data_IF_854898619187
#
_entry.id   IF_854898619187
#
_cell.length_a   1.000
_cell.length_b   1.000
_cell.length_c   1.000
_cell.angle_alpha   90.00
_cell.angle_beta   90.00
_cell.angle_gamma   90.00
#
_symmetry.space_group_name_H-M   'P 1'
#
loop_
_entity.id
_entity.type
_entity.pdbx_description
1 polymer ?
#
# COMPACT_ATOMS: atom_id res chain seq x y z
N UNK A 1 1.89 -8.15 -6.94
CA UNK A 1 2.12 -6.75 -7.34
C UNK A 1 1.40 -6.06 -8.10
N UNK A 2 0.94 -4.81 -8.03
CA UNK A 2 0.20 -4.04 -8.81
C UNK A 2 1.09 -2.41 -8.85
N UNK A 3 0.95 -2.93 -10.22
CA UNK A 3 1.75 -0.93 -10.52
C UNK A 3 0.94 -0.16 -10.71
N UNK A 4 0.55 0.98 -10.34
CA UNK A 4 -0.18 2.22 -10.49
C UNK A 4 1.05 3.39 -11.08
N UNK A 5 0.16 3.85 -12.61
CA UNK A 5 0.40 4.57 -13.24
C UNK A 5 0.07 5.47 -12.68
N UNK A 6 -0.08 6.72 -12.87
CA UNK A 6 -1.21 8.00 -12.24
C UNK A 6 -1.84 7.96 -11.50
N UNK A 7 -1.78 9.46 -10.90
CA UNK A 7 -2.51 9.64 -9.52
C UNK A 7 -4.03 9.71 -9.29
N UNK A 8 -4.99 9.60 -10.47
CA UNK A 8 -6.71 9.17 -10.47
C UNK A 8 -6.72 7.85 -10.56
N UNK A 9 -6.09 6.53 -10.75
CA UNK A 9 -6.19 4.81 -10.28
C UNK A 9 -6.49 4.83 -9.22
N UNK A 10 -5.70 5.44 -7.75
CA UNK A 10 -5.63 4.75 -6.58
C UNK A 10 -7.06 4.65 -6.12
N UNK A 11 -7.55 5.43 -6.37
CA UNK A 11 -9.54 5.50 -5.74
C UNK A 11 -10.36 4.33 -5.90
N UNK A 12 -9.76 3.79 -7.54
CA UNK A 12 -10.23 2.47 -7.91
C UNK A 12 -9.34 1.53 -7.75
N UNK A 13 -8.76 0.94 -7.26
CA UNK A 13 -7.65 0.36 -7.27
C UNK A 13 -7.55 -0.54 -5.84
N UNK A 14 -7.23 0.69 -4.94
CA UNK A 14 -7.42 0.54 -3.52
C UNK A 14 -8.82 -0.59 -2.96
N UNK A 15 -9.65 -0.11 -3.09
CA UNK A 15 -10.67 -0.77 -2.89
C UNK A 15 -11.01 -2.30 -3.29
N UNK A 16 -10.76 -2.29 -4.62
CA UNK A 16 -10.68 -3.81 -5.11
C UNK A 16 -9.72 -4.71 -4.67
N UNK A 17 -8.15 -3.91 -4.24
CA UNK A 17 -7.15 -4.88 -3.91
C UNK A 17 -7.37 -5.06 -2.20
N UNK A 18 -8.04 -4.32 -1.26
CA UNK A 18 -9.07 -5.01 0.00
C UNK A 18 -9.88 -5.78 -0.60
N UNK A 19 -10.55 -5.89 -1.34
CA UNK A 19 -12.11 -6.73 -1.41
C UNK A 19 -11.47 -8.07 -1.58
N UNK A 20 -9.72 -8.51 -2.50
CA UNK A 20 -9.22 -9.25 -2.57
C UNK A 20 -8.50 -9.59 -1.71
N UNK A 21 -8.15 -8.63 -1.12
CA UNK A 21 -7.06 -9.37 -0.24
C UNK A 21 -7.16 -10.71 1.24
N UNK A 22 -6.67 -11.79 1.20
CA UNK A 22 -6.92 -12.61 2.73
C UNK A 22 -6.46 -11.79 3.49
N UNK A 23 -7.10 -12.25 5.04
CA UNK A 23 -6.38 -12.03 6.01
C UNK A 23 -4.77 -12.44 6.08
N UNK A 24 -3.97 -11.69 6.83
CA UNK A 24 -2.58 -12.08 6.40
C UNK A 24 -2.19 -11.80 5.20
N UNK A 25 -3.01 -11.41 4.17
CA UNK A 25 -1.85 -11.10 2.33
C UNK A 25 -1.59 -10.06 2.18
N UNK A 26 -0.88 -9.87 2.03
CA UNK A 26 -0.07 -8.64 1.51
C UNK A 26 -0.32 -7.88 0.07
N UNK A 27 0.16 -6.91 -0.20
CA UNK A 27 -0.27 -6.47 -1.97
C UNK A 27 1.30 -5.50 -1.55
N UNK A 28 1.82 -6.16 -2.94
CA UNK A 28 2.97 -4.89 -3.18
C UNK A 28 2.68 -3.90 -4.19
N UNK A 29 2.66 -2.28 -3.89
CA UNK A 29 2.18 -1.09 -4.79
C UNK A 29 3.11 -0.50 -5.08
N UNK A 30 3.43 -0.60 -6.50
CA UNK A 30 4.70 0.70 -7.06
C UNK A 30 4.02 1.80 -6.71
N UNK A 31 4.83 2.89 -6.57
CA UNK A 31 4.29 4.14 -6.24
C UNK A 31 5.69 5.28 -7.38
N UNK A 32 4.88 6.01 -7.83
CA UNK A 32 5.69 7.23 -8.33
C UNK A 32 6.91 8.01 -7.10
N UNK A 33 7.85 8.90 -6.98
CA UNK A 33 8.58 9.76 -6.05
C UNK A 33 8.14 10.54 -5.32
N UNK A 34 7.58 10.56 -3.83
CA UNK A 34 6.92 11.58 -2.95
C UNK A 34 5.35 10.98 -3.05
N UNK A 35 5.07 10.18 -3.71
CA UNK A 35 3.82 9.63 -3.64
C UNK A 35 3.18 8.78 -2.27
N UNK A 36 3.91 8.50 -1.09
CA UNK A 36 3.77 7.49 -0.09
C UNK A 36 2.63 8.26 0.74
N UNK A 37 2.53 9.27 1.19
CA UNK A 37 1.69 9.58 1.81
C UNK A 37 0.33 9.87 1.39
N UNK A 38 0.45 10.40 0.30
CA UNK A 38 -1.11 10.59 -0.34
C UNK A 38 -1.63 9.17 -0.74
N UNK A 39 -0.85 8.24 -1.11
CA UNK A 39 -1.39 6.89 -1.18
C UNK A 39 -1.92 6.12 -0.08
N UNK A 40 -1.05 6.46 0.82
CA UNK A 40 -1.13 5.86 2.28
C UNK A 40 -2.65 5.78 2.82
N UNK A 41 -2.89 7.62 2.68
CA UNK A 41 -3.97 8.23 2.76
C UNK A 41 -5.17 7.73 1.95
N UNK A 42 -4.92 7.26 1.27
CA UNK A 42 -6.21 6.56 0.26
C UNK A 42 -6.26 5.29 0.16
N UNK A 43 -5.09 4.50 0.99
CA UNK A 43 -5.29 3.59 1.49
C UNK A 43 -6.16 2.76 3.04
N UNK A 44 -6.02 3.89 4.15
CA UNK A 44 -5.93 3.93 4.86
C UNK A 44 -7.94 4.22 4.73
N UNK A 45 -8.46 5.19 3.52
CA UNK A 45 -9.58 4.98 3.26
C UNK A 45 -10.21 3.74 3.26
N UNK A 46 -9.22 2.65 2.27
CA UNK A 46 -9.72 1.55 1.65
C UNK A 46 -9.96 0.96 2.46
N UNK A 47 -9.20 0.89 3.93
CA UNK A 47 -9.47 -0.48 4.88
C UNK A 47 -7.89 -0.93 4.86
N UNK A 48 -7.06 -0.47 3.98
CA UNK A 48 -5.43 -0.72 4.05
C UNK A 48 -4.72 -0.63 4.86
N UNK A 49 -3.45 -0.96 5.63
CA UNK A 49 -2.39 -0.23 6.20
C UNK A 49 -1.02 -0.60 5.61
N UNK A 50 0.06 -0.16 5.95
CA UNK A 50 1.30 0.15 5.36
C UNK A 50 1.98 -1.06 6.40
N UNK A 51 2.61 -1.73 6.07
CA UNK A 51 3.05 -2.87 6.14
C UNK A 51 4.38 -3.05 6.01
N UNK A 52 5.06 -2.07 5.59
CA UNK A 52 6.66 -1.76 4.55
C UNK A 52 6.77 -0.96 4.14
N UNK A 53 8.21 -1.10 3.46
CA UNK A 53 8.06 -0.18 2.23
C UNK A 53 9.82 -0.91 1.75
N UNK A 54 9.58 -0.43 0.45
CA UNK A 54 11.25 -0.96 -0.01
C UNK A 54 11.29 0.34 -0.92
N UNK A 55 12.93 0.42 -0.86
CA UNK A 55 13.68 0.94 -2.08
C UNK A 55 14.27 0.41 -3.35
N UNK A 56 14.42 1.50 -4.53
CA UNK A 56 14.97 0.96 -5.71
C UNK A 56 16.29 0.77 -5.19
N UNK A 57 17.31 0.45 -6.13
CA UNK A 57 18.88 0.42 -6.69
C UNK A 57 19.06 1.95 -6.43
N UNK A 58 18.54 3.14 -6.41
CA UNK A 58 18.89 4.45 -6.20
C UNK A 58 18.45 4.84 -4.81
N UNK A 59 17.54 4.13 -3.83
CA UNK A 59 17.58 4.38 -2.66
C UNK A 59 16.18 4.85 -2.83
N UNK A 60 15.23 5.19 -3.50
CA UNK A 60 13.97 5.76 -3.64
C UNK A 60 13.13 4.85 -3.33
N UNK A 61 12.36 5.61 -2.45
CA UNK A 61 10.88 4.28 -1.97
C UNK A 61 10.16 4.27 -3.55
N UNK A 62 9.83 3.53 -3.73
CA UNK A 62 8.88 2.52 -4.83
C UNK A 62 8.61 1.96 -4.79
N UNK A 63 7.91 1.31 -3.62
CA UNK A 63 7.23 -0.03 -3.65
C UNK A 63 6.36 0.57 -1.81
N UNK A 64 5.33 0.29 -2.06
CA UNK A 64 4.83 -0.10 -0.70
C UNK A 64 4.05 -1.18 -0.74
N UNK A 65 4.31 -1.90 0.40
CA UNK A 65 4.16 -2.74 1.40
C UNK A 65 2.84 -2.63 1.51
N UNK A 66 1.64 -2.97 1.23
CA UNK A 66 0.13 -2.79 2.04
C UNK A 66 -0.52 -4.35 2.45
N UNK A 67 -1.34 -4.60 4.02
CA UNK A 67 -2.01 -5.07 4.32
C UNK A 67 -3.23 -4.60 4.72
N UNK A 68 -4.30 -5.57 5.13
CA UNK A 68 -5.80 -5.00 5.84
C UNK A 68 -5.47 -4.49 6.78
N UNK A 69 -6.17 -3.52 7.65
CA UNK A 69 -6.20 -2.91 8.66
C UNK A 69 -6.17 -3.93 9.71
N UNK A 70 -7.13 -4.88 9.78
CA UNK A 70 -7.07 -5.43 11.07
C UNK A 70 -6.09 -6.62 11.10
N UNK A 71 -4.80 -7.06 10.04
CA UNK A 71 -4.96 -7.64 10.48
C UNK A 71 -3.47 -7.56 11.57
N UNK A 72 -2.98 -9.13 12.12
CA UNK A 72 -2.41 -8.70 13.28
C UNK A 72 -1.27 -8.68 13.16
N UNK A 73 -0.23 -8.97 12.16
CA UNK A 73 0.95 -8.46 11.94
C UNK A 73 1.54 -7.20 11.83
N UNK A 74 0.24 -5.73 12.08
CA UNK A 74 0.70 -4.65 11.75
C UNK A 74 0.35 -4.55 13.12
N UNK A 75 1.12 -5.21 14.15
CA UNK A 75 1.37 -4.90 15.69
C UNK A 75 2.57 -3.70 15.94
N UNK A 76 1.74 -2.74 16.34
CA UNK A 76 2.18 -1.53 16.42
C UNK A 76 3.55 -1.26 16.89
N UNK A 77 4.77 -0.02 16.04
CA UNK A 77 5.95 0.21 17.09
C UNK A 77 5.88 0.57 18.35
N UNK A 78 6.69 -0.41 19.44
CA UNK A 78 6.33 0.18 20.52
C UNK A 78 7.96 0.86 20.56
#
# INVERSE_FOLDING_TARGET
>A
MVVMTGWTAGGAVLPRIAGGLSRGGQACLEIGTGQEDAVLGLAARAGLCEIGREKDLAGIFRCLILGLADNPATGAPG
#
